data_IF_830050605485
#
_entry.id   IF_830050605485
#
_cell.length_a   1.000
_cell.length_b   1.000
_cell.length_c   1.000
_cell.angle_alpha   90.00
_cell.angle_beta   90.00
_cell.angle_gamma   90.00
#
_symmetry.space_group_name_H-M   'P 1'
#
loop_
_entity.id
_entity.type
_entity.pdbx_description
1 polymer ?
#
# COMPACT_ATOMS: atom_id res chain seq x y z
N UNK A 1 2.92 5.53 -2.44
CA UNK A 1 3.67 5.42 -1.21
C UNK A 1 4.85 4.27 -1.53
N UNK A 2 5.93 4.75 -0.93
CA UNK A 2 7.36 4.08 -1.30
C UNK A 2 7.58 3.22 0.54
N UNK A 3 7.93 2.06 0.01
CA UNK A 3 8.02 1.21 1.30
C UNK A 3 9.08 0.88 1.62
N UNK A 4 10.10 0.66 2.76
CA UNK A 4 10.69 -0.68 2.52
C UNK A 4 10.69 -1.94 2.60
N UNK A 5 11.95 -2.69 2.71
CA UNK A 5 11.45 -4.08 2.47
C UNK A 5 10.60 -4.66 3.18
N UNK A 6 10.70 -4.43 4.19
CA UNK A 6 9.63 -4.53 5.79
C UNK A 6 8.42 -4.37 5.75
N UNK A 7 7.74 -3.73 4.68
CA UNK A 7 6.63 -3.10 4.13
C UNK A 7 6.20 -2.39 5.09
N UNK A 8 7.32 -1.48 5.46
CA UNK A 8 6.41 -0.05 6.33
C UNK A 8 7.33 0.99 5.25
N UNK A 9 6.39 2.23 5.54
CA UNK A 9 7.25 3.43 5.04
C UNK A 9 8.35 3.63 6.36
N UNK A 10 8.92 4.93 5.78
CA UNK A 10 10.54 5.46 6.42
C UNK A 10 9.53 6.12 8.04
N UNK A 11 8.50 6.06 8.11
CA UNK A 11 8.04 6.74 9.66
C UNK A 11 7.21 5.66 10.12
N UNK A 12 7.12 4.65 9.55
CA UNK A 12 6.50 3.22 10.36
C UNK A 12 5.16 2.70 9.66
N UNK A 13 4.80 3.67 8.99
CA UNK A 13 3.24 3.41 8.43
C UNK A 13 3.17 2.37 7.96
N UNK A 14 2.29 1.14 8.11
CA UNK A 14 2.12 0.02 7.42
C UNK A 14 1.21 -0.37 5.95
N UNK A 15 1.29 -0.94 4.71
CA UNK A 15 0.82 -0.77 3.87
C UNK A 15 -0.83 -0.92 3.83
N UNK A 16 -1.21 -1.84 5.04
CA UNK A 16 -2.75 -1.72 5.33
C UNK A 16 -3.12 -0.29 5.60
N UNK A 17 -2.51 0.13 7.11
CA UNK A 17 -2.70 1.02 7.11
C UNK A 17 -2.48 2.43 6.31
N UNK A 18 -1.90 2.83 5.56
CA UNK A 18 -2.16 3.49 4.10
C UNK A 18 -3.06 2.90 3.40
N UNK A 19 -3.45 2.31 2.91
CA UNK A 19 -4.29 1.83 2.09
C UNK A 19 -5.54 2.49 2.78
N UNK A 20 -6.07 1.65 4.04
CA UNK A 20 -7.07 2.31 4.33
C UNK A 20 -7.22 3.58 4.72
N UNK A 21 -6.15 4.15 5.41
CA UNK A 21 -6.62 5.99 5.31
C UNK A 21 -6.77 6.47 4.48
N UNK A 22 -5.55 6.11 3.08
CA UNK A 22 -6.18 6.91 1.92
C UNK A 22 -7.52 7.05 1.49
N UNK A 23 -8.06 5.25 1.29
CA UNK A 23 -9.54 5.17 1.27
C UNK A 23 -10.27 6.32 1.83
N UNK A 24 -9.77 6.25 3.20
CA UNK A 24 -11.01 6.69 3.94
C UNK A 24 -10.92 8.63 4.11
N UNK A 25 -9.36 9.13 3.28
CA UNK A 25 -9.41 10.32 2.99
C UNK A 25 -10.00 10.41 2.09
N UNK A 26 -11.04 10.04 0.70
CA UNK A 26 -11.21 9.96 -0.34
C UNK A 26 -10.32 9.86 -1.30
N UNK A 27 -9.57 9.04 -1.58
CA UNK A 27 -8.29 8.94 -2.11
C UNK A 27 -9.50 7.56 -3.86
N UNK A 28 -8.98 8.07 -4.90
CA UNK A 28 -9.97 7.11 -5.81
C UNK A 28 -8.96 5.90 -6.02
N UNK A 29 -7.63 5.70 -5.62
CA UNK A 29 -6.86 4.71 -6.00
C UNK A 29 -5.20 4.70 -4.87
N UNK A 30 -5.08 3.33 -4.67
CA UNK A 30 -3.85 3.48 -4.29
C UNK A 30 -2.62 2.69 -4.62
N UNK A 31 -1.30 2.81 -4.26
CA UNK A 31 -0.68 1.93 -4.89
C UNK A 31 1.16 2.09 -4.49
N UNK A 32 1.58 1.61 -4.65
CA UNK A 32 3.43 1.10 -4.26
C UNK A 32 4.16 1.54 -5.19
N UNK A 33 4.94 2.72 -5.44
CA UNK A 33 6.17 3.25 -6.05
C UNK A 33 7.38 3.14 -5.69
N UNK A 34 8.60 2.62 -6.79
CA UNK A 34 9.40 2.64 -6.56
C UNK A 34 10.13 2.43 -4.99
N UNK A 35 11.31 2.53 -4.79
CA UNK A 35 12.32 1.87 -3.49
C UNK A 35 12.79 0.29 -4.03
N UNK A 36 11.54 -0.24 -4.43
CA UNK A 36 12.31 -1.99 -4.21
C UNK A 36 12.00 -2.01 -6.14
N UNK A 37 12.71 -3.87 -5.97
CA UNK A 37 12.27 -4.55 -7.04
C UNK A 37 10.70 -5.26 -7.03
N UNK A 38 10.32 -5.82 -8.56
CA UNK A 38 9.03 -6.26 -8.45
C UNK A 38 8.85 -7.84 -7.12
N UNK A 39 9.87 -8.26 -7.01
CA UNK A 39 10.03 -9.52 -6.49
C UNK A 39 9.94 -9.41 -4.75
N UNK A 40 10.22 -8.09 -4.19
CA UNK A 40 9.80 -7.25 -3.06
C UNK A 40 9.32 -6.89 -3.08
N UNK A 41 8.21 -5.72 -3.84
CA UNK A 41 7.11 -5.35 -3.60
C UNK A 41 6.13 -6.40 -3.59
N UNK A 42 5.82 -7.63 -4.53
CA UNK A 42 4.61 -8.23 -4.46
C UNK A 42 4.27 -8.71 -3.31
N UNK A 43 4.53 -9.23 -2.19
CA UNK A 43 4.13 -8.78 -1.05
C UNK A 43 3.50 -8.18 -0.50
N UNK A 44 3.92 -6.53 -0.33
CA UNK A 44 3.13 -5.73 -0.26
C UNK A 44 2.29 -5.29 -0.81
N UNK A 45 2.32 -5.39 -2.38
CA UNK A 45 0.88 -5.70 -2.95
C UNK A 45 0.07 -6.23 -2.98
N UNK A 46 0.11 -7.32 -2.72
CA UNK A 46 -0.87 -8.63 -2.64
C UNK A 46 -1.62 -7.95 -0.87
N UNK A 47 -1.06 -7.50 0.22
CA UNK A 47 -1.22 -7.25 1.40
C UNK A 47 -2.02 -5.74 1.00
N UNK A 48 -2.08 -4.95 0.53
CA UNK A 48 -2.42 -3.02 -0.38
C UNK A 48 -4.21 -4.19 -1.01
N UNK A 49 -3.63 -5.12 -1.70
CA UNK A 49 -5.03 -5.38 -2.69
C UNK A 49 -5.85 -6.31 -1.62
N UNK A 50 -5.10 -6.97 -0.20
CA UNK A 50 -6.28 -7.55 -0.06
C UNK A 50 -6.75 -6.69 1.49
N UNK A 51 -6.18 -5.40 2.05
CA UNK A 51 -6.45 -4.09 2.76
C UNK A 51 -7.52 -2.92 2.28
N UNK A 52 -7.97 -2.99 1.23
CA UNK A 52 -8.83 -2.35 0.46
C UNK A 52 -10.04 -2.95 -0.49
N UNK A 53 -10.99 -2.68 -0.77
CA UNK A 53 -12.28 -3.15 -1.30
C UNK A 53 -12.24 -3.79 -2.97
N UNK A 54 -12.57 -4.71 -3.31
CA UNK A 54 -12.24 -5.30 -4.35
C UNK A 54 -12.34 -4.57 -5.80
N UNK A 55 -13.05 -3.31 -5.78
CA UNK A 55 -13.25 -2.32 -6.47
C UNK A 55 -12.22 -1.23 -6.77
N UNK A 56 -11.66 -1.45 -5.89
CA UNK A 56 -10.78 0.05 -5.31
C UNK A 56 -9.69 -0.15 -6.20
N UNK A 57 -9.22 0.91 -7.09
CA UNK A 57 -8.04 0.49 -7.79
C UNK A 57 -6.65 0.65 -7.18
N UNK A 58 -5.66 -0.19 -7.49
CA UNK A 58 -4.31 0.00 -6.89
C UNK A 58 -3.86 -0.18 -8.36
N UNK A 59 -2.87 -0.14 -7.70
CA UNK A 59 -1.48 0.40 -9.10
C UNK A 59 0.19 -0.19 -8.04
N UNK A 60 0.68 -0.69 -9.32
CA UNK A 60 2.11 -0.75 -8.49
C UNK A 60 3.32 -0.39 -9.94
N UNK A 61 4.21 -0.01 -9.45
CA UNK A 61 5.18 0.85 -10.29
C UNK A 61 6.39 0.13 -9.81
N UNK A 62 7.18 -0.87 -9.50
CA UNK A 62 8.70 -0.88 -9.00
C UNK A 62 9.98 -0.30 -9.81
N UNK A 63 11.04 -0.31 -9.02
CA UNK A 63 12.27 -0.07 -10.08
C UNK A 63 12.65 -1.32 -10.69
N UNK A 64 13.62 -1.07 -11.42
CA UNK A 64 14.70 -2.32 -12.22
C UNK A 64 15.50 -2.76 -11.39
N UNK A 65 14.91 -3.23 -9.87
CA UNK A 65 15.51 -3.16 -8.64
C UNK A 65 16.74 -2.44 -8.11
N UNK A 66 17.56 -2.04 -7.89
CA UNK A 66 18.61 -1.34 -7.07
C UNK A 66 19.23 -0.87 -7.92
N UNK A 67 19.92 -0.06 -7.50
CA UNK A 67 21.69 0.78 -8.52
C UNK A 67 22.45 -0.16 -7.89
N UNK A 68 23.20 -0.32 -8.89
CA UNK A 68 24.18 -0.81 -8.59
C UNK A 68 25.48 0.28 -8.50
N UNK A 69 26.50 -0.41 -7.48
CA UNK A 69 27.33 0.48 -6.60
C UNK A 69 28.24 1.16 -7.38
N UNK A 70 28.48 0.87 -8.47
CA UNK A 70 29.25 1.42 -9.63
C UNK A 70 28.53 2.19 -10.36
N UNK A 71 27.12 2.46 -9.69
CA UNK A 71 26.98 4.00 -10.79
C UNK A 71 25.80 3.59 -12.27
N UNK A 72 26.47 2.36 -12.78
CA UNK A 72 26.78 1.89 -13.84
C UNK A 72 24.38 1.33 -14.20
N UNK A 73 23.72 1.81 -13.45
CA UNK A 73 22.29 1.69 -13.39
C UNK A 73 21.70 0.71 -12.67
N UNK A 74 20.79 -0.20 -13.06
CA UNK A 74 19.85 -0.53 -12.12
C UNK A 74 20.43 -2.40 -12.40
N UNK A 75 20.30 -3.44 -11.31
CA UNK A 75 20.55 -4.62 -11.36
C UNK A 75 19.29 -5.51 -11.91
N UNK A 76 18.49 -5.61 -12.24
CA UNK A 76 17.59 -5.74 -12.84
C UNK A 76 17.23 -6.23 -14.50
N UNK A 77 16.97 -6.91 -15.14
CA UNK A 77 17.27 -6.65 -16.61
C UNK A 77 15.47 -6.53 -17.31
N UNK A 78 15.40 -6.12 -18.39
CA UNK A 78 13.49 -6.15 -19.25
C UNK A 78 13.09 -7.24 -18.58
N UNK A 79 13.89 -8.59 -19.11
CA UNK A 79 13.12 -9.99 -18.79
C UNK A 79 12.93 -10.38 -17.78
N UNK A 80 13.88 -9.81 -16.43
CA UNK A 80 13.69 -10.52 -15.44
C UNK A 80 12.81 -9.80 -14.61
N UNK A 81 12.50 -8.59 -15.31
CA UNK A 81 11.46 -7.76 -14.08
C UNK A 81 10.22 -8.22 -14.98
N UNK A 82 10.13 -8.24 -15.96
CA UNK A 82 8.71 -8.98 -16.96
C UNK A 82 8.57 -10.65 -16.19
N UNK A 83 9.47 -11.45 -15.56
CA UNK A 83 9.15 -13.04 -15.39
C UNK A 83 9.18 -12.60 -13.98
N UNK A 84 9.95 -11.55 -12.68
CA UNK A 84 9.04 -10.99 -11.81
C UNK A 84 7.96 -10.52 -11.42
N UNK A 85 7.04 -9.72 -12.66
CA UNK A 85 6.24 -9.77 -12.28
C UNK A 85 4.85 -10.15 -13.03
N UNK A 86 4.88 -11.79 -13.40
CA UNK A 86 4.07 -12.52 -13.88
C UNK A 86 3.05 -13.13 -12.68
N UNK A 87 3.31 -12.80 -11.58
CA UNK A 87 2.55 -13.02 -10.29
C UNK A 87 1.70 -12.25 -9.92
N UNK A 88 1.68 -10.49 -10.46
CA UNK A 88 0.79 -9.76 -10.33
C UNK A 88 -0.77 -9.77 -10.77
N UNK A 89 -0.04 -10.68 -12.18
CA UNK A 89 -1.71 -11.39 -12.99
C UNK A 89 -2.72 -11.21 -11.67
N UNK A 90 -2.21 -12.14 -10.81
CA UNK A 90 -3.29 -13.19 -10.04
C UNK A 90 -4.12 -11.82 -9.31
N UNK A 91 -3.22 -10.20 -8.65
CA UNK A 91 -3.35 -9.66 -7.95
C UNK A 91 -4.70 -8.57 -8.57
N UNK A 92 -4.94 -9.16 -9.95
CA UNK A 92 -5.87 -8.18 -10.90
C UNK A 92 -5.62 -6.49 -10.41
N UNK A 93 -4.84 -6.03 -10.74
CA UNK A 93 -4.14 -4.80 -10.25
C UNK A 93 -4.74 -4.10 -11.84
N UNK A 94 -5.38 -2.66 -11.08
CA UNK A 94 -6.00 -1.38 -12.79
C UNK A 94 -4.80 -0.82 -13.00
N UNK A 95 -3.93 -0.86 -12.59
CA UNK A 95 -2.51 -0.28 -13.28
C UNK A 95 -1.16 -1.07 -12.54
N UNK A 96 -0.22 -1.27 -13.77
CA UNK A 96 0.97 -1.63 -13.69
C UNK A 96 2.20 -1.06 -14.54
N UNK A 97 3.52 -0.49 -14.35
CA UNK A 97 4.21 -0.24 -14.89
C UNK A 97 5.56 0.18 -14.20
N UNK A 98 6.31 1.18 -13.93
CA UNK A 98 8.11 0.98 -13.82
C UNK A 98 7.93 1.99 -13.11
N UNK A 99 9.11 2.22 -12.27
CA UNK A 99 9.79 3.60 -12.17
C UNK A 99 11.17 3.51 -12.29
N UNK A 100 12.37 3.71 -11.17
CA UNK A 100 13.69 3.93 -11.32
C UNK A 100 14.16 2.69 -11.82
N UNK A 101 14.69 3.07 -12.90
CA UNK A 101 16.23 1.96 -13.92
C UNK A 101 14.96 1.41 -15.00
N UNK A 102 13.97 1.72 -15.09
CA UNK A 102 13.13 1.43 -16.01
C UNK A 102 12.95 2.29 -17.20
N UNK A 103 12.71 1.45 -18.38
CA UNK A 103 13.03 2.23 -20.23
C UNK A 103 11.61 1.68 -20.68
N UNK A 104 11.75 2.21 -22.08
CA UNK A 104 10.14 1.48 -22.48
C UNK A 104 10.39 0.11 -23.09
N UNK A 105 11.40 -0.30 -23.22
CA UNK A 105 12.12 -1.66 -23.04
C UNK A 105 11.33 -2.89 -22.19
N UNK A 106 11.24 -1.80 -20.96
CA UNK A 106 10.63 -2.92 -19.68
C UNK A 106 9.01 -2.99 -19.90
N UNK A 107 8.52 -1.77 -20.04
CA UNK A 107 7.53 -1.07 -20.17
C UNK A 107 6.76 -1.93 -21.44
N UNK A 108 7.26 -2.39 -22.69
CA UNK A 108 6.87 -3.28 -23.87
C UNK A 108 6.89 -4.62 -23.48
N UNK A 109 7.66 -4.95 -22.73
CA UNK A 109 7.42 -6.76 -21.92
C UNK A 109 6.53 -6.91 -21.11
N UNK A 110 6.30 -5.77 -19.79
CA UNK A 110 5.05 -5.73 -18.78
C UNK A 110 4.04 -5.84 -19.42
N UNK A 111 3.22 -5.05 -21.04
CA UNK A 111 2.70 -5.46 -21.43
C UNK A 111 2.38 -6.51 -22.06
N UNK A 112 3.13 -7.11 -22.55
CA UNK A 112 2.70 -8.94 -22.81
C UNK A 112 2.77 -9.55 -22.01
N UNK A 113 3.09 -9.31 -20.43
CA UNK A 113 3.02 -9.93 -19.46
C UNK A 113 1.43 -9.61 -18.95
N UNK A 114 1.01 -8.78 -19.11
CA UNK A 114 -0.50 -8.16 -18.31
C UNK A 114 -1.04 -8.33 -19.81
N UNK A 115 -1.01 -8.75 -21.04
CA UNK A 115 -2.14 -9.18 -21.98
C UNK A 115 -3.19 -9.64 -21.56
N UNK A 116 -4.06 -9.60 -21.83
CA UNK A 116 -5.79 -10.19 -22.03
C UNK A 116 -6.08 -10.12 -20.20
N UNK A 117 -5.16 -9.79 -19.01
CA UNK A 117 -5.31 -9.63 -17.87
C UNK A 117 -6.76 -7.96 -17.89
N UNK A 118 -7.72 -8.79 -17.07
CA UNK A 118 -8.96 -7.47 -16.96
C UNK A 118 -9.03 -7.39 -15.52
N UNK A 119 -8.58 -5.57 -15.41
CA UNK A 119 -8.50 -5.08 -14.18
C UNK A 119 -9.58 -5.14 -13.27
N UNK A 120 -9.07 -5.01 -11.71
CA UNK A 120 -10.77 -5.42 -11.09
C UNK A 120 -10.51 -6.36 -10.30
N UNK A 121 -10.76 -6.29 -9.10
CA UNK A 121 -11.03 -7.64 -7.99
C UNK A 121 -12.11 -7.68 -7.67
N UNK A 122 -12.97 -9.34 -7.15
CA UNK A 122 -14.21 -9.70 -7.08
C UNK A 122 -14.19 -8.83 -5.65
N UNK A 123 -15.35 -8.16 -5.61
CA UNK A 123 -15.92 -6.92 -4.47
C UNK A 123 -16.07 -8.16 -3.40
N UNK A 124 -15.56 -7.54 -2.39
CA UNK A 124 -15.39 -7.96 -0.91
C UNK A 124 -15.84 -6.74 -0.22
N UNK A 125 -16.58 -7.29 1.09
CA UNK A 125 -16.90 -6.55 2.30
C UNK A 125 -15.11 -6.35 2.64
N UNK A 126 -15.28 -4.88 3.17
CA UNK A 126 -13.69 -4.69 3.58
C UNK A 126 -14.72 -4.51 5.38
N UNK A 127 -13.87 -4.99 6.14
CA UNK A 127 -14.51 -4.99 7.92
C UNK A 127 -14.49 -3.31 8.11
N UNK A 128 -15.02 -3.38 9.23
CA UNK A 128 -14.93 -1.95 9.97
C UNK A 128 -13.48 -1.71 11.02
N UNK A 129 -12.63 -0.44 10.84
CA UNK A 129 -11.56 -0.70 11.30
C UNK A 129 -11.34 0.37 11.44
N UNK A 130 -10.38 0.55 12.52
CA UNK A 130 -9.72 1.61 13.60
C UNK A 130 -8.30 1.72 13.08
N UNK A 131 -7.87 2.98 12.26
CA UNK A 131 -6.72 2.57 12.26
C UNK A 131 -5.66 3.61 12.10
N UNK A 132 -4.80 3.45 12.88
CA UNK A 132 -3.42 4.66 13.40
C UNK A 132 -2.33 4.53 12.78
N UNK A 133 -1.26 5.32 12.39
CA UNK A 133 -0.23 5.61 11.20
C UNK A 133 0.60 4.16 11.10
N UNK A 134 0.43 3.70 11.72
CA UNK A 134 1.46 2.01 12.04
C UNK A 134 0.70 1.05 12.66
N UNK A 135 -0.68 0.75 12.80
CA UNK A 135 -1.27 -0.27 12.68
C UNK A 135 -2.39 -0.22 12.47
N UNK A 136 -3.44 -0.95 11.98
CA UNK A 136 -4.90 -1.07 12.13
C UNK A 136 -5.49 -2.46 12.66
N UNK A 137 -6.62 -1.89 13.15
CA UNK A 137 -7.50 -3.16 14.13
C UNK A 137 -8.79 -3.34 13.40
N UNK A 138 -9.04 -4.77 13.32
CA UNK A 138 -10.69 -4.49 12.65
C UNK A 138 -11.88 -5.07 13.83
N UNK A 139 -12.78 -3.80 14.00
CA UNK A 139 -13.65 -3.67 15.14
C UNK A 139 -14.75 -4.08 14.56
N UNK A 140 -15.13 -5.09 13.69
CA UNK A 140 -16.36 -5.77 13.22
C UNK A 140 -16.65 -6.92 14.44
N UNK A 141 -18.48 -6.19 15.13
CA UNK A 141 -18.41 -7.20 16.36
C UNK A 141 -17.89 -6.97 17.85
N UNK A 142 -16.83 -5.94 17.82
CA UNK A 142 -16.48 -5.34 18.74
C UNK A 142 -17.53 -3.87 19.33
N UNK A 143 -17.62 -3.84 20.40
CA UNK A 143 -18.12 -2.55 21.19
C UNK A 143 -16.67 -1.52 21.49
N UNK A 144 -16.67 -0.99 20.89
CA UNK A 144 -15.79 0.30 21.31
C UNK A 144 -15.80 1.53 22.21
N UNK A 145 -14.91 1.01 23.29
CA UNK A 145 -15.63 2.70 23.84
C UNK A 145 -14.60 3.75 24.22
N UNK A 146 -14.85 4.64 23.62
CA UNK A 146 -13.85 5.35 23.49
C UNK A 146 -14.29 6.50 24.81
N UNK A 147 -13.08 6.69 25.70
CA UNK A 147 -12.88 7.82 26.23
C UNK A 147 -11.90 9.03 26.27
N UNK A 148 -12.75 10.17 25.64
CA UNK A 148 -12.23 11.35 25.66
C UNK A 148 -11.24 11.58 26.85
N UNK A 149 -10.13 11.51 27.69
CA UNK A 149 -9.49 12.37 28.37
C UNK A 149 -9.30 13.78 27.96
N UNK A 150 -10.18 14.97 28.13
CA UNK A 150 -8.97 15.79 28.32
C UNK A 150 -8.06 16.43 28.97
N UNK A 151 -6.68 16.83 29.01
CA UNK A 151 -5.74 17.22 30.04
C UNK A 151 -6.36 18.21 30.98
N UNK A 152 -5.93 18.10 31.98
CA UNK A 152 -6.20 19.39 33.26
C UNK A 152 -5.84 20.62 32.47
N UNK A 153 -6.82 21.74 31.98
CA UNK A 153 -6.20 23.04 32.19
C UNK A 153 -4.94 23.21 33.34
N UNK A 154 -3.76 23.75 32.77
CA UNK A 154 -3.04 24.95 33.65
C UNK A 154 -3.49 25.98 34.47
N UNK A 155 -4.64 26.01 35.14
CA UNK A 155 -5.27 26.54 36.27
C UNK A 155 -5.40 26.16 36.82
N UNK A 156 -5.64 26.55 37.86
CA UNK A 156 -6.18 25.89 39.78
C UNK A 156 -7.74 25.69 39.52
N UNK A 157 -8.62 25.26 39.19
CA UNK A 157 -9.62 24.72 40.15
C UNK A 157 -10.35 23.53 39.28
N UNK A 158 -10.36 22.57 40.38
CA UNK A 158 -10.69 21.22 39.99
C UNK A 158 -11.92 21.19 39.50
N UNK A 159 -12.69 21.04 38.70
CA UNK A 159 -13.99 20.31 37.95
C UNK A 159 -13.60 19.21 36.78
N UNK A 160 -13.63 18.14 37.23
CA UNK A 160 -13.46 16.98 36.48
C UNK A 160 -15.08 17.29 35.46
N UNK A 161 -15.38 17.04 34.26
CA UNK A 161 -16.03 17.33 33.36
C UNK A 161 -15.80 15.97 32.77
N UNK A 162 -16.01 15.10 33.17
CA UNK A 162 -16.18 13.69 32.83
C UNK A 162 -17.80 13.95 31.30
N UNK A 163 -17.34 13.99 30.16
CA UNK A 163 -18.55 13.94 29.12
C UNK A 163 -18.33 12.01 28.47
N UNK A 164 -19.15 11.69 29.41
CA UNK A 164 -19.58 10.06 28.74
C UNK A 164 -20.47 10.07 27.61
N UNK A 165 -19.84 9.80 26.03
CA UNK A 165 -20.74 9.61 24.77
C UNK A 165 -20.40 8.38 24.54
#
# INVERSE_FOLDING_TARGET
MSFEAGGRTFTGCTVESFGVTARGLGANAVGINCSLGPKEIFPMAKRLAEAVPGDFPVFVKPNAGLPRADGSGYDITPQLFAMEMKPYRELHLFAAGGCCGTTPEFIKLLNSVFAGCVPGRPAHKMPSVLCTPVDFVNVDGITVWVSASTPPAKSASSRHCGKRI
#
